data_IF_424713957887
#
_entry.id   IF_424713957887
#
_cell.length_a   1.000
_cell.length_b   1.000
_cell.length_c   1.000
_cell.angle_alpha   90.00
_cell.angle_beta   90.00
_cell.angle_gamma   90.00
#
_symmetry.space_group_name_H-M   'P 1'
#
loop_
_entity.id
_entity.type
_entity.pdbx_description
1 polymer ?
#
# COMPACT_ATOMS: atom_id res chain seq x y z
N UNK A 1 -10.88 0.31 -15.14
CA UNK A 1 -11.93 1.48 -14.42
C UNK A 1 -11.89 2.35 -15.26
N UNK A 2 -12.98 3.08 -15.88
CA UNK A 2 -12.83 4.22 -16.46
C UNK A 2 -13.51 5.08 -15.78
N UNK A 3 -13.71 4.77 -14.66
CA UNK A 3 -14.51 5.82 -13.90
C UNK A 3 -15.58 6.14 -14.85
N UNK A 4 -16.74 6.09 -15.15
CA UNK A 4 -17.90 6.80 -15.68
C UNK A 4 -18.86 6.55 -14.83
N UNK A 5 -19.71 7.28 -14.58
CA UNK A 5 -20.80 7.70 -14.18
C UNK A 5 -21.70 6.69 -14.38
N UNK A 6 -22.09 5.99 -13.35
CA UNK A 6 -23.14 4.91 -13.08
C UNK A 6 -22.36 3.37 -13.66
N UNK A 7 -21.11 3.15 -13.53
CA UNK A 7 -19.71 2.74 -12.98
C UNK A 7 -20.15 1.87 -11.91
N UNK A 8 -20.45 0.65 -11.34
CA UNK A 8 -20.22 -0.21 -9.95
C UNK A 8 -19.08 -0.73 -10.19
N UNK A 9 -18.28 -0.51 -8.92
CA UNK A 9 -16.99 -1.11 -8.40
C UNK A 9 -17.58 -2.16 -7.83
N UNK A 10 -16.53 -3.51 -8.61
CA UNK A 10 -16.75 -4.84 -8.49
C UNK A 10 -15.95 -4.58 -7.32
N UNK A 11 -17.01 -6.00 -6.18
CA UNK A 11 -16.28 -6.51 -4.83
C UNK A 11 -14.88 -6.68 -5.10
N UNK A 12 -13.95 -6.01 -4.00
CA UNK A 12 -12.88 -6.25 -3.82
C UNK A 12 -12.53 -7.21 -2.53
N UNK A 13 -12.90 -8.76 -2.73
CA UNK A 13 -12.78 -9.57 -1.51
C UNK A 13 -11.04 -9.99 -1.29
N UNK A 14 -10.41 -10.25 -0.80
CA UNK A 14 -9.53 -10.79 0.26
C UNK A 14 -8.59 -11.36 -0.91
N UNK A 15 -9.64 -12.34 -1.85
CA UNK A 15 -8.87 -13.44 -2.61
C UNK A 15 -8.45 -12.59 -4.25
N UNK A 16 -9.34 -11.50 -4.31
CA UNK A 16 -8.98 -10.65 -5.57
C UNK A 16 -7.96 -9.51 -5.46
N UNK A 17 -7.67 -8.71 -4.26
CA UNK A 17 -6.96 -8.45 -3.32
C UNK A 17 -5.56 -9.35 -3.54
N UNK A 18 -5.16 -10.52 -3.14
CA UNK A 18 -4.14 -10.86 -2.99
C UNK A 18 -3.69 -11.38 -4.36
N UNK A 19 -4.86 -12.07 -5.38
CA UNK A 19 -4.24 -11.90 -6.89
C UNK A 19 -3.70 -10.93 -7.33
N UNK A 20 -4.55 -9.72 -7.57
CA UNK A 20 -4.17 -8.40 -8.05
C UNK A 20 -2.42 -8.16 -7.92
N UNK A 21 -2.39 -8.25 -6.26
CA UNK A 21 -1.16 -7.53 -5.80
C UNK A 21 0.07 -8.81 -6.10
N UNK A 22 0.08 -10.03 -5.79
CA UNK A 22 1.37 -10.94 -6.91
C UNK A 22 1.25 -10.55 -7.96
N UNK A 23 0.37 -9.92 -9.00
CA UNK A 23 0.50 -9.98 -10.18
C UNK A 23 1.44 -8.78 -10.63
N UNK A 24 1.71 -7.81 -9.25
CA UNK A 24 1.80 -6.21 -9.66
C UNK A 24 3.19 -6.29 -9.14
N UNK A 25 3.57 -7.52 -7.82
CA UNK A 25 4.61 -7.80 -7.51
C UNK A 25 5.62 -8.43 -8.37
N UNK A 26 5.48 -9.38 -8.90
CA UNK A 26 5.54 -10.29 -10.19
C UNK A 26 5.82 -9.24 -11.07
N UNK A 27 5.32 -7.85 -11.67
CA UNK A 27 5.81 -7.41 -12.55
C UNK A 27 6.82 -6.18 -12.22
N UNK A 28 6.82 -6.12 -10.78
CA UNK A 28 7.81 -4.97 -10.05
C UNK A 28 9.13 -6.00 -10.38
N UNK A 29 9.09 -7.13 -10.28
CA UNK A 29 10.03 -7.74 -10.04
C UNK A 29 10.92 -8.57 -11.00
N UNK A 30 9.90 -8.21 -12.68
CA UNK A 30 10.56 -8.47 -13.78
C UNK A 30 10.98 -7.07 -14.26
N UNK A 31 10.62 -6.20 -14.23
CA UNK A 31 10.81 -5.10 -14.63
C UNK A 31 12.24 -4.26 -13.65
N UNK A 32 12.34 -4.95 -12.52
CA UNK A 32 13.45 -4.45 -12.10
C UNK A 32 14.73 -5.13 -11.86
N UNK A 33 14.32 -6.43 -11.73
CA UNK A 33 15.60 -7.67 -11.14
C UNK A 33 15.47 -7.71 -9.55
N UNK A 34 14.74 -6.77 -8.99
CA UNK A 34 14.55 -6.89 -7.33
C UNK A 34 13.68 -7.40 -6.77
N UNK A 35 13.52 -8.34 -5.55
CA UNK A 35 12.85 -8.64 -4.95
C UNK A 35 11.78 -8.02 -4.26
N UNK A 36 10.64 -8.69 -4.21
CA UNK A 36 9.58 -7.64 -3.31
C UNK A 36 9.87 -7.89 -2.33
N UNK A 37 10.17 -6.53 -1.60
CA UNK A 37 10.19 -7.00 -0.10
C UNK A 37 8.42 -6.62 0.56
N UNK A 38 7.85 -7.32 1.32
CA UNK A 38 6.20 -6.78 1.50
C UNK A 38 7.31 -6.06 3.37
N UNK A 39 6.25 -4.72 2.55
CA UNK A 39 6.60 -3.96 3.96
C UNK A 39 5.98 -4.28 5.39
N UNK A 40 6.38 -4.22 6.82
CA UNK A 40 6.18 -5.40 8.11
C UNK A 40 4.86 -4.16 8.27
N UNK A 41 3.66 -4.81 7.97
CA UNK A 41 2.23 -4.17 8.76
C UNK A 41 1.99 -3.74 10.33
N UNK A 42 2.61 -5.04 10.83
CA UNK A 42 2.31 -4.85 12.24
C UNK A 42 3.12 -3.22 12.73
N UNK A 43 1.80 -3.24 13.85
CA UNK A 43 2.11 -1.72 14.59
C UNK A 43 2.53 -0.68 13.42
N UNK A 44 1.51 -0.65 12.34
CA UNK A 44 1.02 0.53 11.25
C UNK A 44 0.51 2.06 12.45
N UNK A 45 -0.07 1.90 13.34
CA UNK A 45 -0.88 3.18 13.91
C UNK A 45 0.32 3.62 14.90
N UNK A 46 1.00 2.93 15.62
CA UNK A 46 2.10 3.67 16.32
C UNK A 46 3.37 4.02 15.59
N UNK A 47 4.05 3.14 14.36
CA UNK A 47 5.01 4.11 13.43
C UNK A 47 4.16 5.42 12.80
N UNK A 48 3.30 5.70 12.50
CA UNK A 48 2.13 6.88 11.72
C UNK A 48 2.57 7.94 13.02
N UNK A 49 1.72 7.41 14.43
CA UNK A 49 1.61 8.31 15.50
C UNK A 49 2.82 8.78 15.69
N UNK A 50 3.87 7.94 15.93
CA UNK A 50 5.86 8.47 15.85
C UNK A 50 5.98 9.11 15.09
N UNK A 51 6.01 8.60 13.61
CA UNK A 51 6.82 9.75 12.69
C UNK A 51 5.73 11.35 13.18
N UNK A 52 4.68 11.39 13.21
CA UNK A 52 3.89 12.71 13.26
C UNK A 52 4.11 13.10 14.32
N UNK A 53 4.24 12.81 15.53
CA UNK A 53 5.01 13.28 16.70
C UNK A 53 6.26 13.92 16.58
N UNK A 54 7.21 12.72 16.04
CA UNK A 54 8.63 13.51 15.92
C UNK A 54 8.81 14.62 15.18
N UNK A 55 8.17 14.40 13.67
CA UNK A 55 8.30 15.76 12.98
C UNK A 55 7.40 17.12 14.23
N UNK A 56 6.44 17.01 14.58
CA UNK A 56 5.78 18.08 14.94
C UNK A 56 6.78 18.66 16.21
N UNK A 57 7.37 18.01 17.24
CA UNK A 57 8.35 17.84 18.45
C UNK A 57 9.43 19.06 17.59
N UNK A 58 9.91 18.57 15.95
CA UNK A 58 11.11 18.66 15.71
C UNK A 58 10.57 20.81 14.97
N UNK A 59 9.08 20.80 14.62
CA UNK A 59 8.76 21.61 13.95
C UNK A 59 8.52 22.69 14.88
N UNK A 60 8.49 22.35 15.99
CA UNK A 60 7.85 23.21 17.36
C UNK A 60 8.90 23.66 18.04
N UNK A 61 10.66 23.29 17.90
CA UNK A 61 11.95 23.41 18.19
C UNK A 61 12.37 24.90 17.42
#
# INVERSE_FOLDING_TARGET
FQGKTGQVIPEMTDSIVNEISERYIELYENITGEKFERADIENISERIEKNCLEFLNNFMK
#
